data_IF_768161651826
#
_entry.id   IF_768161651826
#
_cell.length_a   1.000
_cell.length_b   1.000
_cell.length_c   1.000
_cell.angle_alpha   90.00
_cell.angle_beta   90.00
_cell.angle_gamma   90.00
#
_symmetry.space_group_name_H-M   'P 1'
#
loop_
_entity.id
_entity.type
_entity.pdbx_description
1 polymer ?
#
# COMPACT_ATOMS: atom_id res chain seq x y z
N UNK A 1 10.97 12.60 19.03
CA UNK A 1 9.11 12.66 18.34
C UNK A 1 9.18 11.52 17.84
N UNK A 2 7.66 10.63 18.50
CA UNK A 2 6.94 9.54 18.07
C UNK A 2 6.26 10.02 16.90
N UNK A 3 6.37 10.27 15.60
CA UNK A 3 5.14 9.70 14.87
C UNK A 3 4.70 8.26 14.33
N UNK A 4 3.51 8.17 14.29
CA UNK A 4 2.85 6.94 13.77
C UNK A 4 3.20 6.83 12.07
N UNK A 5 3.66 8.21 11.22
CA UNK A 5 3.91 7.89 9.87
C UNK A 5 5.92 7.97 9.85
N UNK A 6 6.66 7.15 10.28
CA UNK A 6 7.91 6.46 10.50
C UNK A 6 8.16 6.01 9.23
N UNK A 7 8.36 5.55 8.40
CA UNK A 7 8.45 4.62 7.01
C UNK A 7 9.89 3.64 7.90
N UNK A 8 10.70 4.02 8.18
CA UNK A 8 12.33 3.25 9.21
C UNK A 8 12.08 3.04 10.26
N UNK A 9 10.68 3.04 11.07
CA UNK A 9 10.52 2.06 11.90
C UNK A 9 9.80 0.79 11.72
N UNK A 10 8.85 0.96 10.48
CA UNK A 10 8.48 -0.09 9.91
C UNK A 10 9.54 -1.06 9.31
N UNK A 11 10.32 -0.32 8.55
CA UNK A 11 11.55 -0.69 7.72
C UNK A 11 12.13 -1.90 8.60
N UNK A 12 12.50 -1.95 9.53
CA UNK A 12 13.17 -2.72 10.97
C UNK A 12 12.28 -3.80 11.03
N UNK A 13 11.23 -3.58 10.82
CA UNK A 13 10.43 -4.95 10.75
C UNK A 13 9.97 -5.78 9.79
N UNK A 14 10.40 -5.10 8.83
CA UNK A 14 10.53 -5.93 6.99
C UNK A 14 10.06 -5.54 5.97
N UNK A 15 9.15 -4.31 6.12
CA UNK A 15 8.46 -3.51 5.68
C UNK A 15 9.02 -3.23 4.10
N UNK A 16 8.39 -3.23 3.51
CA UNK A 16 9.22 -2.46 2.23
C UNK A 16 8.14 -1.30 1.70
N UNK A 17 8.75 -0.46 1.14
CA UNK A 17 7.87 1.17 0.16
C UNK A 17 7.22 0.62 -0.91
N UNK A 18 5.90 0.33 -1.31
CA UNK A 18 5.83 -0.01 -2.60
C UNK A 18 5.88 1.63 -3.54
N UNK A 19 6.93 1.33 -4.53
CA UNK A 19 7.49 2.66 -5.42
C UNK A 19 6.77 2.64 -6.32
N UNK A 20 5.35 2.06 -6.91
CA UNK A 20 4.28 2.26 -7.90
C UNK A 20 2.83 3.05 -7.49
N UNK A 21 2.48 3.36 -8.60
CA UNK A 21 0.86 3.74 -8.19
C UNK A 21 0.21 2.59 -7.68
N UNK A 22 -0.62 3.35 -6.76
CA UNK A 22 -1.47 2.43 -5.82
C UNK A 22 -2.43 2.90 -6.39
N UNK A 23 -3.87 2.43 -6.51
CA UNK A 23 -5.09 2.79 -7.06
C UNK A 23 -5.80 2.00 -6.07
N UNK A 24 -7.46 2.86 -6.23
CA UNK A 24 -8.40 2.45 -5.90
C UNK A 24 -9.39 1.86 -6.67
N UNK A 25 -9.91 0.59 -6.37
CA UNK A 25 -11.14 0.54 -7.22
C UNK A 25 -12.78 0.16 -6.57
N UNK A 26 -13.49 1.41 -6.87
CA UNK A 26 -14.44 1.76 -6.18
C UNK A 26 -15.17 0.56 -6.76
N UNK A 27 -16.77 0.27 -6.13
CA UNK A 27 -18.04 -0.65 -6.08
C UNK A 27 -18.68 -0.66 -7.34
N UNK A 28 -18.33 0.81 -8.35
CA UNK A 28 -18.56 1.08 -9.50
C UNK A 28 -18.27 0.70 -10.53
N UNK A 29 -16.66 0.10 -9.96
CA UNK A 29 -15.58 -0.11 -10.78
C UNK A 29 -14.65 0.84 -11.68
N UNK A 30 -15.16 2.09 -11.06
CA UNK A 30 -13.86 3.40 -11.35
C UNK A 30 -12.71 2.61 -10.38
N UNK A 31 -11.77 3.12 -11.61
CA UNK A 31 -10.27 3.27 -10.84
C UNK A 31 -9.57 4.84 -10.43
N UNK A 32 -9.17 4.99 -9.45
CA UNK A 32 -8.52 6.50 -9.21
C UNK A 32 -7.27 5.65 -8.38
N UNK A 33 -6.07 6.47 -9.13
CA UNK A 33 -4.82 6.68 -8.64
C UNK A 33 -4.59 7.45 -6.79
N UNK A 34 -4.15 6.74 -6.29
CA UNK A 34 -3.55 7.80 -4.71
C UNK A 34 -2.62 8.08 -5.12
N UNK A 35 -2.49 9.61 -4.95
CA UNK A 35 -2.04 10.37 -5.51
C UNK A 35 -0.87 10.95 -4.14
N UNK A 36 0.26 11.09 -3.98
CA UNK A 36 0.96 10.94 -2.83
C UNK A 36 1.11 10.47 -1.52
N UNK A 37 0.39 9.05 -1.95
CA UNK A 37 0.44 8.01 -1.01
C UNK A 37 1.85 7.47 -0.58
N UNK A 38 2.55 7.08 0.44
CA UNK A 38 3.95 6.40 0.88
C UNK A 38 3.10 4.82 0.71
N UNK A 39 2.93 3.93 0.44
CA UNK A 39 2.62 2.60 1.23
C UNK A 39 3.93 1.17 1.34
N UNK A 40 3.40 1.09 2.77
CA UNK A 40 4.18 -0.06 2.91
C UNK A 40 3.44 -1.38 3.05
N UNK A 41 4.77 -2.30 2.91
CA UNK A 41 4.23 -3.96 2.26
C UNK A 41 5.07 -4.58 2.91
N UNK A 42 4.27 -5.85 3.73
CA UNK A 42 4.88 -7.00 4.39
C UNK A 42 4.65 -8.17 3.93
N UNK A 43 5.53 -8.68 3.39
CA UNK A 43 5.27 -10.24 2.87
C UNK A 43 5.62 -11.07 3.95
N UNK A 44 4.35 -12.15 4.31
CA UNK A 44 4.47 -13.03 5.35
C UNK A 44 4.64 -14.55 4.40
N UNK A 45 4.75 -15.39 5.30
CA UNK A 45 5.54 -16.61 4.76
C UNK A 45 4.52 -17.70 3.65
N UNK A 46 3.09 -16.67 3.58
CA UNK A 46 2.22 -17.24 2.59
C UNK A 46 2.30 -16.95 1.31
N UNK A 47 2.74 -15.42 1.40
CA UNK A 47 2.61 -14.23 0.06
C UNK A 47 3.11 -14.93 -1.09
N UNK A 48 2.68 -14.63 -1.99
CA UNK A 48 2.74 -15.52 -3.16
C UNK A 48 4.05 -14.28 -3.86
N UNK A 49 4.94 -14.84 -4.36
CA UNK A 49 5.86 -13.98 -4.86
C UNK A 49 5.43 -12.62 -5.73
N UNK A 50 5.67 -11.37 -5.34
CA UNK A 50 5.12 -10.42 -5.05
C UNK A 50 6.32 -9.15 -5.81
N UNK A 51 6.26 -8.73 -6.88
CA UNK A 51 6.44 -7.86 -7.84
C UNK A 51 6.29 -6.20 -7.28
N UNK A 52 7.42 -5.33 -6.27
CA UNK A 52 6.79 -4.19 -6.27
C UNK A 52 7.21 -3.22 -7.42
N UNK A 53 7.53 -3.76 -8.33
CA UNK A 53 7.57 -2.87 -9.73
C UNK A 53 6.07 -2.71 -10.59
N UNK A 54 5.14 -3.48 -10.06
CA UNK A 54 3.76 -3.29 -10.60
C UNK A 54 3.24 -2.26 -10.15
N UNK A 55 1.87 -1.76 -10.65
CA UNK A 55 1.06 -0.84 -9.83
C UNK A 55 0.05 -1.77 -9.21
N UNK A 56 -0.40 -1.44 -7.98
CA UNK A 56 -1.23 -1.81 -7.17
C UNK A 56 -2.48 -1.25 -7.17
N UNK A 57 -3.58 -2.09 -6.96
CA UNK A 57 -4.80 -1.89 -7.04
C UNK A 57 -5.74 -2.43 -5.73
N UNK A 58 -5.98 -1.59 -4.96
CA UNK A 58 -6.75 -2.21 -4.14
C UNK A 58 -8.45 -1.66 -4.25
N UNK A 59 -9.18 -3.04 -3.89
CA UNK A 59 -10.75 -2.29 -3.52
C UNK A 59 -11.18 -1.79 -2.35
N UNK A 60 -11.68 -0.66 -2.54
CA UNK A 60 -12.32 0.45 -1.89
C UNK A 60 -13.22 0.05 -0.94
N UNK A 61 -13.78 0.11 0.22
CA UNK A 61 -14.57 -0.26 1.39
C UNK A 61 -15.31 1.18 1.94
N UNK A 62 -16.58 1.25 2.28
CA UNK A 62 -17.26 2.37 2.73
C UNK A 62 -16.31 2.54 3.96
N UNK A 63 -16.29 3.52 4.70
CA UNK A 63 -15.82 4.01 6.03
C UNK A 63 -13.92 3.50 5.61
N UNK A 64 -13.55 2.93 5.00
CA UNK A 64 -12.13 3.23 4.53
C UNK A 64 -11.69 4.49 4.15
N UNK A 65 -11.83 5.63 4.88
CA UNK A 65 -10.75 6.63 4.81
C UNK A 65 -8.90 6.32 5.15
N UNK A 66 -8.64 5.69 4.23
CA UNK A 66 -6.92 5.99 3.79
C UNK A 66 -6.29 7.79 3.62
#
# INVERSE_FOLDING_TARGET
VLTTNSPDYYKRLGWKEWKRPVNFRRVDGRITSLKDSTLMVLSLPKTPPLDVHLPLTVVWREGEGW
#
